data_IF_950331317454
#
_entry.id   IF_950331317454
#
_cell.length_a   1.000
_cell.length_b   1.000
_cell.length_c   1.000
_cell.angle_alpha   90.00
_cell.angle_beta   90.00
_cell.angle_gamma   90.00
#
_symmetry.space_group_name_H-M   'P 1'
#
loop_
_entity.id
_entity.type
_entity.pdbx_description
1 polymer ?
#
# COMPACT_ATOMS: atom_id res chain seq x y z
N UNK A 1 1.67 3.54 7.61
CA UNK A 1 0.88 2.20 8.45
C UNK A 1 0.29 1.80 7.10
N UNK A 2 0.21 0.03 6.57
CA UNK A 2 -0.03 -0.43 5.38
C UNK A 2 -1.51 -1.90 5.68
N UNK A 3 -1.88 -1.71 4.64
CA UNK A 3 -3.33 -2.37 4.70
C UNK A 3 -3.27 -3.37 3.92
N UNK A 4 -2.94 -4.93 4.17
CA UNK A 4 -2.80 -6.10 3.46
C UNK A 4 -3.81 -7.17 2.53
N UNK A 5 -3.61 -7.42 1.96
CA UNK A 5 -4.40 -8.62 0.83
C UNK A 5 -5.96 -7.58 1.20
N UNK A 6 -6.15 -6.68 0.62
CA UNK A 6 -7.42 -5.42 0.24
C UNK A 6 -8.02 -5.46 -0.95
N UNK A 7 -7.63 -6.18 -2.13
CA UNK A 7 -8.10 -6.12 -3.21
C UNK A 7 -8.99 -7.55 -3.62
N UNK A 8 -10.45 -7.40 -3.93
CA UNK A 8 -10.86 -8.77 -3.92
C UNK A 8 -10.17 -9.72 -5.34
N UNK A 9 -10.04 -8.98 -6.01
CA UNK A 9 -9.28 -9.50 -7.55
C UNK A 9 -8.32 -10.10 -7.17
N UNK A 10 -7.05 -9.49 -6.43
CA UNK A 10 -5.60 -9.55 -6.20
C UNK A 10 -5.93 -11.00 -4.91
N UNK A 11 -6.93 -11.02 -4.18
CA UNK A 11 -7.00 -12.00 -2.78
C UNK A 11 -8.15 -13.57 -4.23
N UNK A 12 -8.39 -13.68 -5.43
CA UNK A 12 -8.68 -14.43 -6.05
C UNK A 12 -7.46 -14.86 -6.95
N UNK A 13 -6.38 -13.92 -7.28
CA UNK A 13 -5.46 -14.15 -7.84
C UNK A 13 -4.82 -15.07 -7.25
N UNK A 14 -4.41 -14.76 -5.87
CA UNK A 14 -3.35 -15.40 -4.83
C UNK A 14 -3.91 -16.96 -4.46
N UNK A 15 -5.29 -17.02 -4.75
CA UNK A 15 -6.00 -18.42 -3.70
C UNK A 15 -5.94 -17.69 -2.07
N UNK A 16 -6.00 -16.79 -2.06
CA UNK A 16 -6.06 -15.97 -0.53
C UNK A 16 -7.81 -16.03 -0.22
N UNK A 17 -7.64 -16.31 0.75
CA UNK A 17 -9.15 -15.96 1.40
C UNK A 17 -9.42 -14.49 1.89
N UNK A 18 -10.63 -13.99 2.10
CA UNK A 18 -10.97 -12.59 2.04
C UNK A 18 -11.18 -12.60 3.27
N UNK A 19 -10.31 -11.76 4.16
CA UNK A 19 -9.74 -11.47 5.73
C UNK A 19 -11.19 -10.94 5.98
N UNK A 20 -11.37 -11.46 7.19
CA UNK A 20 -12.94 -10.86 7.90
C UNK A 20 -12.49 -9.42 8.45
N UNK A 21 -10.91 -9.02 9.10
CA UNK A 21 -10.48 -7.74 9.05
C UNK A 21 -9.59 -7.35 8.60
N UNK A 22 -9.20 -5.79 8.52
CA UNK A 22 -8.15 -5.14 7.58
C UNK A 22 -6.69 -5.82 8.37
N UNK A 23 -6.17 -6.23 7.32
CA UNK A 23 -4.97 -6.88 7.95
C UNK A 23 -3.96 -5.77 7.94
N UNK A 24 -3.82 -5.22 9.39
CA UNK A 24 -2.34 -4.20 9.30
C UNK A 24 -0.83 -4.49 9.71
N UNK A 25 0.22 -3.62 9.14
CA UNK A 25 1.34 -4.00 8.62
C UNK A 25 1.44 -2.34 9.27
N UNK A 26 3.45 -2.14 9.66
CA UNK A 26 3.87 -1.05 9.90
C UNK A 26 5.20 -1.05 8.41
N UNK A 27 5.84 -0.29 8.15
CA UNK A 27 6.86 0.39 7.74
C UNK A 27 8.02 1.11 8.37
N UNK A 28 9.20 0.30 8.48
CA UNK A 28 9.87 1.31 9.09
C UNK A 28 9.77 2.91 9.00
N UNK A 29 10.50 3.55 9.36
CA UNK A 29 10.23 5.06 8.62
C UNK A 29 11.59 5.62 7.86
N UNK A 30 12.55 4.46 8.16
CA UNK A 30 13.56 4.41 6.87
C UNK A 30 13.82 3.82 5.52
N UNK A 31 12.24 3.34 5.45
CA UNK A 31 11.41 3.17 4.32
C UNK A 31 11.22 3.85 3.77
N UNK A 32 11.12 4.91 4.02
CA UNK A 32 10.41 6.33 3.19
C UNK A 32 11.29 6.58 2.17
N UNK A 33 10.84 6.89 1.00
CA UNK A 33 11.16 7.52 -0.16
C UNK A 33 10.71 8.39 -0.91
N UNK A 34 11.55 9.21 -1.86
CA UNK A 34 11.13 10.13 -2.50
C UNK A 34 10.34 9.30 -4.06
N UNK A 35 9.38 10.04 -4.70
CA UNK A 35 8.87 9.31 -6.03
C UNK A 35 9.60 8.65 -6.94
N UNK A 36 11.05 9.47 -7.36
CA UNK A 36 11.80 9.41 -8.16
C UNK A 36 13.63 9.06 -7.55
N UNK A 37 13.46 8.71 -6.60
CA UNK A 37 14.51 8.08 -6.28
C UNK A 37 14.77 6.79 -6.19
N UNK A 38 16.13 6.22 -5.92
CA UNK A 38 16.24 4.30 -6.43
C UNK A 38 15.56 4.02 -5.17
N UNK A 39 15.74 2.60 -5.79
CA UNK A 39 14.88 1.52 -4.53
C UNK A 39 16.14 1.17 -4.42
N UNK A 40 16.92 0.34 -3.54
CA UNK A 40 17.86 -0.08 -2.99
C UNK A 40 17.82 -1.51 -2.43
N UNK A 41 17.40 -2.78 -3.45
CA UNK A 41 17.26 -3.84 -2.96
C UNK A 41 18.36 -4.39 -1.66
N UNK A 42 17.87 -5.31 -0.54
CA UNK A 42 19.03 -5.24 0.74
C UNK A 42 19.57 -6.49 0.04
N UNK A 43 20.43 -6.10 0.81
CA UNK A 43 21.49 -7.62 0.98
C UNK A 43 21.21 -8.56 0.81
N UNK A 44 21.24 -9.68 -0.17
CA UNK A 44 21.31 -10.67 -0.39
C UNK A 44 19.84 -11.18 -0.94
N UNK A 45 19.12 -9.86 -1.68
CA UNK A 45 17.76 -10.08 -1.85
C UNK A 45 17.50 -10.93 -3.50
N UNK A 46 16.28 -11.19 -3.97
CA UNK A 46 16.61 -12.08 -4.82
C UNK A 46 14.89 -12.51 -5.61
N UNK A 47 14.14 -11.49 -3.86
CA UNK A 47 12.26 -11.08 -4.17
C UNK A 47 11.89 -10.13 -4.28
N UNK A 48 12.56 -9.23 -5.10
CA UNK A 48 11.73 -7.78 -4.61
C UNK A 48 10.54 -7.54 -5.16
N UNK A 49 9.89 -7.37 -5.20
CA UNK A 49 8.62 -7.23 -5.80
C UNK A 49 7.95 -5.61 -5.56
N UNK A 50 7.03 -5.37 -6.41
CA UNK A 50 6.18 -3.90 -6.65
C UNK A 50 4.82 -4.23 -6.28
N UNK A 51 4.13 -3.04 -5.49
CA UNK A 51 2.74 -2.91 -5.18
C UNK A 51 2.15 -1.45 -5.27
N UNK A 52 1.43 -1.14 -6.71
CA UNK A 52 0.72 0.32 -6.63
C UNK A 52 -0.43 0.40 -5.59
N UNK A 53 -0.11 1.07 -4.97
CA UNK A 53 -0.91 1.28 -3.69
C UNK A 53 -1.61 3.21 -3.53
N UNK A 54 -3.04 3.23 -3.61
CA UNK A 54 -3.83 4.39 -2.96
C UNK A 54 -3.03 5.11 -1.76
N UNK A 55 -1.99 5.73 -1.38
CA UNK A 55 -1.90 6.71 -0.12
C UNK A 55 -3.14 7.36 0.37
N UNK A 56 -3.66 7.05 1.43
CA UNK A 56 -4.38 8.04 2.46
C UNK A 56 -3.67 8.76 3.15
N UNK A 57 -3.94 10.06 3.22
CA UNK A 57 -2.75 11.14 4.01
C UNK A 57 -4.16 11.82 5.44
N UNK A 58 -3.97 11.80 6.31
CA UNK A 58 -4.67 12.04 7.68
C UNK A 58 -4.29 13.29 7.82
N UNK A 59 -5.65 14.25 7.91
CA UNK A 59 -5.50 15.39 8.24
C UNK A 59 -5.69 16.48 9.23
N UNK A 60 -6.17 15.45 10.09
CA UNK A 60 -6.67 15.36 11.82
C UNK A 60 -6.68 14.60 12.29
N UNK A 61 -6.07 14.99 13.57
CA UNK A 61 -6.09 13.72 14.33
C UNK A 61 -7.40 12.64 14.65
N UNK A 62 -7.56 11.42 14.46
CA UNK A 62 -8.63 10.40 14.36
C UNK A 62 -8.20 9.17 15.33
N UNK A 63 -9.53 9.80 16.38
CA UNK A 63 -9.59 8.15 17.54
C UNK A 63 -10.73 7.75 17.54
N UNK A 64 -11.49 6.93 17.49
CA UNK A 64 -12.50 6.46 17.90
C UNK A 64 -13.58 6.99 16.62
N UNK A 65 -13.31 7.38 15.45
CA UNK A 65 -14.07 7.93 14.87
C UNK A 65 -14.91 6.88 13.50
N UNK A 66 -16.31 7.16 13.18
CA UNK A 66 -17.53 6.39 12.89
C UNK A 66 -17.08 6.32 11.83
N UNK A 67 -17.52 5.46 10.59
CA UNK A 67 -16.71 4.96 9.09
C UNK A 67 -18.07 6.34 8.48
N UNK A 68 -18.88 6.72 8.63
CA UNK A 68 -19.73 7.78 8.08
C UNK A 68 -18.83 9.12 8.28
N UNK A 69 -18.00 9.54 8.97
CA UNK A 69 -17.38 10.80 9.33
C UNK A 69 -16.11 10.44 8.98
N UNK A 70 -15.64 9.22 8.33
CA UNK A 70 -13.90 8.70 8.08
C UNK A 70 -13.32 9.72 7.17
N UNK A 71 -14.02 9.86 6.30
CA UNK A 71 -13.20 10.73 5.12
C UNK A 71 -13.45 12.36 5.99
N UNK A 72 -13.56 13.34 6.77
CA UNK A 72 -13.30 14.24 7.03
C UNK A 72 -11.73 14.28 8.09
N UNK A 73 -11.45 13.32 8.29
CA UNK A 73 -10.37 13.21 8.76
C UNK A 73 -8.97 13.15 7.75
N UNK A 74 -9.47 12.79 7.04
CA UNK A 74 -8.36 12.98 5.11
C UNK A 74 -7.84 14.15 4.78
N UNK A 75 -6.70 14.65 4.85
CA UNK A 75 -6.37 15.60 3.85
C UNK A 75 -6.42 15.41 2.44
N UNK A 76 -6.05 14.19 1.86
CA UNK A 76 -5.71 14.02 0.31
C UNK A 76 -5.27 12.67 0.19
N UNK A 77 -4.81 12.50 -0.99
CA UNK A 77 -4.33 11.07 -1.45
C UNK A 77 -2.89 11.72 -2.64
N UNK A 78 -2.47 10.23 -2.21
CA UNK A 78 -1.12 9.83 -2.96
C UNK A 78 -1.01 8.87 -3.45
N UNK A 79 0.41 8.89 -4.35
CA UNK A 79 0.69 6.67 -4.94
C UNK A 79 1.73 6.86 -3.75
N UNK A 80 1.89 5.36 -3.81
CA UNK A 80 2.77 4.54 -3.35
C UNK A 80 3.04 3.35 -3.30
N UNK A 81 4.49 3.37 -3.65
CA UNK A 81 4.82 1.74 -4.07
C UNK A 81 5.20 1.03 -2.97
N UNK A 82 4.10 -0.27 -2.02
CA UNK A 82 4.69 -0.92 -1.12
C UNK A 82 5.84 -2.22 -1.16
N UNK A 83 7.12 -1.40 -1.78
CA UNK A 83 8.09 -2.46 -2.00
C UNK A 83 8.39 -3.43 -0.71
N UNK A 84 8.04 -4.75 -1.50
CA UNK A 84 8.39 -5.84 -0.75
C UNK A 84 9.65 -6.71 -0.86
N UNK A 85 10.43 -7.15 -0.05
CA UNK A 85 11.23 -8.48 0.07
C UNK A 85 10.38 -9.42 0.40
N UNK A 86 9.65 -10.01 -0.88
CA UNK A 86 9.07 -11.23 -0.42
C UNK A 86 9.10 -12.72 0.53
N UNK A 87 10.87 -12.68 0.40
CA UNK A 87 11.67 -13.50 0.95
C UNK A 87 11.43 -13.43 2.69
N UNK A 88 11.61 -12.51 3.13
CA UNK A 88 11.61 -11.42 4.29
C UNK A 88 10.37 -11.50 4.93
N UNK A 89 9.52 -11.24 4.13
CA UNK A 89 7.66 -10.97 4.36
C UNK A 89 7.22 -12.67 4.97
N UNK A 90 7.69 -13.42 4.56
CA UNK A 90 6.75 -15.28 4.32
C UNK A 90 7.55 -15.66 4.62
N UNK A 91 9.12 -16.01 4.65
CA UNK A 91 9.77 -16.92 5.16
C UNK A 91 10.70 -16.50 6.03
N UNK A 92 10.82 -15.62 6.78
CA UNK A 92 11.36 -15.08 8.23
C UNK A 92 10.13 -14.84 9.53
N UNK A 93 9.66 -16.12 9.47
CA UNK A 93 8.64 -16.45 10.50
C UNK A 93 7.38 -15.35 10.10
N UNK A 94 6.88 -15.12 9.26
CA UNK A 94 5.74 -14.62 8.75
C UNK A 94 4.97 -13.27 9.35
N UNK A 95 6.25 -12.15 10.05
CA UNK A 95 5.80 -10.76 10.36
C UNK A 95 6.25 -10.17 8.77
N UNK A 96 5.14 -9.41 8.16
CA UNK A 96 5.32 -8.96 7.01
C UNK A 96 5.97 -7.75 7.20
N UNK A 97 6.36 -7.17 8.53
CA UNK A 97 7.22 -5.78 8.49
C UNK A 97 8.59 -5.96 7.91
N UNK A 98 9.33 -7.45 8.22
CA UNK A 98 10.35 -7.80 7.85
C UNK A 98 10.55 -7.35 6.38
N UNK A 99 9.83 -8.05 5.50
CA UNK A 99 9.99 -7.36 4.00
C UNK A 99 9.56 -6.35 3.63
N UNK A 100 8.51 -5.17 4.31
CA UNK A 100 7.78 -4.25 4.23
C UNK A 100 8.94 -3.12 4.74
N UNK A 101 9.93 -3.39 5.42
CA UNK A 101 10.88 -2.22 6.35
C UNK A 101 12.23 -1.71 5.58
N UNK A 102 12.09 -2.68 4.35
CA UNK A 102 13.69 -2.64 3.95
C UNK A 102 14.02 -1.19 4.00
N UNK A 103 14.81 -0.93 3.61
CA UNK A 103 15.11 1.07 3.26
C UNK A 103 14.82 1.54 1.96
N UNK A 104 14.50 2.78 1.66
CA UNK A 104 13.60 3.12 0.02
C UNK A 104 12.62 2.08 -0.33
N UNK A 105 12.18 1.26 0.83
CA UNK A 105 11.14 0.25 0.23
C UNK A 105 9.63 1.19 0.31
N UNK A 106 9.41 1.94 0.25
CA UNK A 106 8.44 2.87 0.50
C UNK A 106 8.16 4.35 0.02
N UNK A 107 8.50 4.31 -1.59
CA UNK A 107 8.46 5.14 -2.69
C UNK A 107 7.50 5.96 -1.96
N UNK A 108 6.84 7.07 -1.87
CA UNK A 108 5.85 8.28 -2.10
C UNK A 108 5.53 9.52 -2.85
N UNK A 109 4.47 9.42 -3.32
CA UNK A 109 4.74 10.40 -4.24
C UNK A 109 3.50 10.43 -5.38
N UNK A 110 3.89 11.28 -6.77
CA UNK A 110 4.99 12.49 -6.62
C UNK A 110 4.55 13.66 -5.86
N UNK A 111 3.43 13.53 -5.77
CA UNK A 111 2.12 14.56 -5.08
C UNK A 111 1.10 14.16 -4.10
N UNK A 112 1.12 14.80 -3.13
CA UNK A 112 -0.95 14.68 -2.65
C UNK A 112 -1.47 15.79 -2.96
N UNK A 113 -2.44 15.41 -3.80
CA UNK A 113 -3.84 15.78 -4.19
C UNK A 113 -5.02 15.88 -3.25
N UNK A 114 -5.28 16.96 -3.06
CA UNK A 114 -6.46 17.36 -1.82
C UNK A 114 -7.57 16.33 -2.00
N UNK A 115 -8.64 16.22 -1.19
CA UNK A 115 -9.71 14.99 -0.99
C UNK A 115 -10.69 15.98 -1.82
N UNK A 116 -10.52 17.13 -1.89
CA UNK A 116 -11.91 17.95 -2.74
C UNK A 116 -11.49 18.02 -3.94
N UNK A 117 -10.18 17.72 -4.68
CA UNK A 117 -10.27 16.93 -5.86
C UNK A 117 -10.42 15.95 -6.62
N UNK A 118 -10.49 15.01 -5.19
CA UNK A 118 -11.20 13.48 -5.77
C UNK A 118 -12.01 13.69 -5.24
N UNK A 119 -13.06 13.11 -6.39
CA UNK A 119 -14.05 12.76 -6.51
C UNK A 119 -14.81 11.74 -5.76
N UNK A 120 -14.81 10.15 -6.13
CA UNK A 120 -14.81 9.68 -4.99
C UNK A 120 -13.50 8.61 -4.97
N UNK A 121 -12.59 8.12 -3.92
CA UNK A 121 -11.58 7.58 -3.69
C UNK A 121 -11.69 6.14 -3.79
N UNK A 122 -13.15 5.43 -3.96
CA UNK A 122 -13.19 3.84 -4.04
C UNK A 122 -13.58 4.28 -5.87
N UNK A 123 -13.04 5.09 -6.58
CA UNK A 123 -13.50 4.52 -8.00
C UNK A 123 -11.93 5.63 -9.06
N UNK A 124 -11.13 5.01 -8.26
CA UNK A 124 -9.98 5.87 -9.09
C UNK A 124 -9.14 4.47 -9.65
N UNK A 125 -8.49 4.46 -11.09
CA UNK A 125 -7.81 3.99 -11.47
C UNK A 125 -6.20 3.91 -11.12
N UNK A 126 -5.75 2.26 -11.31
CA UNK A 126 -4.19 2.50 -11.10
C UNK A 126 -3.49 1.63 -11.52
N UNK A 127 -2.56 2.13 -12.02
CA UNK A 127 -1.71 1.07 -12.69
C UNK A 127 -0.21 1.16 -12.67
N UNK A 128 0.85 0.23 -12.65
CA UNK A 128 2.28 0.26 -12.46
C UNK A 128 2.64 -0.54 -13.87
N UNK A 129 3.89 0.34 -14.51
CA UNK A 129 4.92 -0.29 -15.44
C UNK A 129 6.25 -0.38 -14.72
N UNK A 130 6.70 -1.97 -15.14
CA UNK A 130 8.27 -2.38 -14.80
C UNK A 130 8.98 -1.90 -16.56
N UNK A 131 9.30 -1.45 -16.85
CA UNK A 131 10.88 -1.23 -17.54
C UNK A 131 9.68 -1.07 -18.99
N UNK A 132 8.45 -0.68 -18.93
CA UNK A 132 7.96 0.18 -19.97
C UNK A 132 6.65 -1.06 -20.60
N UNK A 133 6.80 -1.98 -19.44
CA UNK A 133 5.53 -3.11 -19.54
C UNK A 133 4.95 -2.99 -18.48
N UNK A 134 3.05 -3.34 -18.63
CA UNK A 134 2.40 -2.87 -18.02
C UNK A 134 2.21 -4.20 -16.96
N UNK A 135 2.58 -3.75 -15.26
CA UNK A 135 2.64 -5.50 -14.66
C UNK A 135 1.14 -5.21 -13.50
N UNK A 136 0.38 -4.24 -13.28
CA UNK A 136 -0.64 -3.70 -12.43
C UNK A 136 -1.43 -3.03 -12.90
N UNK A 137 -2.82 -3.46 -13.03
CA UNK A 137 -4.10 -2.62 -13.81
C UNK A 137 -5.31 -2.75 -12.67
N UNK A 138 -5.78 -1.71 -12.02
CA UNK A 138 -6.59 -1.91 -11.03
C UNK A 138 -7.57 -0.82 -11.10
N UNK A 139 -8.84 -1.10 -9.82
CA UNK A 139 -9.75 0.02 -9.89
C UNK A 139 -9.70 0.23 -8.02
N UNK A 140 -9.79 1.32 -7.53
CA UNK A 140 -10.24 0.98 -5.77
C UNK A 140 -11.25 0.57 -5.51
N UNK A 141 -12.65 0.11 -6.52
CA UNK A 141 -13.84 -0.22 -6.51
C UNK A 141 -13.81 -1.46 -6.26
N UNK A 142 -12.55 -2.20 -6.50
CA UNK A 142 -12.77 -3.95 -6.08
C UNK A 142 -11.36 -3.61 -4.86
N UNK A 143 -11.47 -3.21 -3.66
CA UNK A 143 -11.22 -3.03 -2.46
C UNK A 143 -11.96 -3.90 -1.57
N UNK A 144 -11.66 -4.48 -1.44
CA UNK A 144 -12.47 -5.74 0.28
C UNK A 144 -12.84 -4.64 1.26
N UNK A 145 -11.85 -3.42 1.83
CA UNK A 145 -12.27 -2.44 2.57
C UNK A 145 -12.16 -1.25 2.16
N UNK A 146 -13.13 -0.38 2.04
CA UNK A 146 -13.06 0.71 1.78
C UNK A 146 -12.36 1.87 2.07
N UNK A 147 -11.52 3.26 1.79
CA UNK A 147 -11.43 4.10 2.94
C UNK A 147 -11.79 4.77 3.98
N UNK A 148 -13.16 5.12 4.06
CA UNK A 148 -14.07 4.87 5.20
C UNK A 148 -13.57 3.90 6.24
N UNK A 149 -13.70 2.70 6.24
CA UNK A 149 -13.84 1.36 6.66
C UNK A 149 -12.19 1.41 7.28
N UNK A 150 -11.65 2.06 6.42
CA UNK A 150 -9.96 1.68 6.93
C UNK A 150 -9.44 2.61 8.13
N UNK A 151 -9.88 4.00 7.80
CA UNK A 151 -9.84 4.83 8.69
C UNK A 151 -10.50 4.72 9.86
N UNK A 152 -12.01 4.30 10.06
CA UNK A 152 -12.68 4.35 10.87
C UNK A 152 -12.31 2.70 11.53
N UNK A 153 -11.70 1.72 11.29
CA UNK A 153 -10.81 0.56 11.62
C UNK A 153 -9.67 1.32 12.75
N UNK A 154 -8.69 1.61 11.92
CA UNK A 154 -7.38 1.60 12.21
C UNK A 154 -8.00 2.95 13.22
N UNK A 155 -8.93 3.59 13.52
CA UNK A 155 -8.63 4.68 14.38
C UNK A 155 -9.48 4.47 15.89
N UNK A 156 -10.12 3.24 15.50
CA UNK A 156 -10.38 2.29 17.04
C UNK A 156 -9.08 1.59 17.74
N UNK A 157 -7.91 1.32 17.04
CA UNK A 157 -6.92 0.52 17.74
C UNK A 157 -6.06 1.60 18.25
N UNK A 158 -5.56 2.72 17.37
CA UNK A 158 -4.55 4.11 17.93
C UNK A 158 -5.19 4.98 17.46
N UNK A 159 -4.81 6.19 17.77
CA UNK A 159 -4.77 7.33 17.50
C UNK A 159 -4.18 8.04 16.12
N UNK A 160 -4.52 8.35 14.73
CA UNK A 160 -3.89 8.31 13.61
C UNK A 160 -3.75 10.20 13.36
N UNK A 161 -2.50 10.55 13.27
CA UNK A 161 -2.38 12.11 13.21
C UNK A 161 -1.82 12.75 11.85
N UNK A 162 -2.32 13.86 12.04
CA UNK A 162 -1.71 14.32 10.44
C UNK A 162 -0.94 14.77 10.32
N UNK A 163 -0.28 13.88 8.66
CA UNK A 163 0.82 13.67 7.61
C UNK A 163 0.83 11.91 8.03
N UNK A 164 0.02 11.29 9.07
CA UNK A 164 0.26 9.89 9.12
C UNK A 164 -0.37 9.12 7.51
N UNK A 165 0.44 8.46 6.99
CA UNK A 165 0.24 7.75 5.31
C UNK A 165 -0.44 6.44 5.85
N UNK A 166 -1.38 6.13 4.84
CA UNK A 166 -2.22 5.07 5.47
C UNK A 166 -2.16 4.02 3.55
N UNK A 167 -1.29 3.58 3.55
CA UNK A 167 -1.17 2.49 2.25
C UNK A 167 -2.03 1.53 2.43
N UNK A 168 -3.27 1.21 0.95
CA UNK A 168 -4.29 0.73 1.36
C UNK A 168 -4.66 -0.83 0.89
N UNK A 169 -3.43 -0.94 0.09
CA UNK A 169 -3.18 -2.42 -0.85
C UNK A 169 -3.28 -2.69 -2.19
N UNK A 170 -2.50 -3.40 -2.77
CA UNK A 170 -2.31 -3.21 -3.91
C UNK A 170 -3.41 -4.04 -4.72
N UNK A 171 -3.48 -3.35 -6.31
CA UNK A 171 -4.52 -4.69 -6.70
C UNK A 171 -4.05 -5.78 -7.73
N UNK A 172 -4.05 -7.10 -8.36
CA UNK A 172 -3.73 -7.78 -9.37
C UNK A 172 -2.40 -6.97 -10.18
N UNK A 173 -1.44 -8.49 -10.44
CA UNK A 173 -0.24 -8.33 -11.10
C UNK A 173 1.70 -7.56 -10.11
N UNK A 174 1.18 -8.23 -9.03
CA UNK A 174 2.72 -8.34 -8.21
C UNK A 174 3.37 -9.63 -8.90
N UNK A 175 4.38 -9.37 -8.89
CA UNK A 175 5.53 -9.78 -9.79
C UNK A 175 5.72 -11.49 -8.73
N UNK A 176 5.16 -11.42 -7.36
CA UNK A 176 5.44 -13.35 -7.11
C UNK A 176 4.25 -14.03 -7.62
N UNK A 177 2.93 -13.99 -8.42
CA UNK A 177 2.12 -14.19 -9.35
C UNK A 177 2.93 -14.22 -10.51
N UNK A 178 3.50 -13.42 -11.07
CA UNK A 178 4.31 -14.34 -12.29
C UNK A 178 5.65 -14.53 -12.58
N UNK A 179 6.20 -15.37 -10.97
CA UNK A 179 7.49 -15.19 -11.30
C UNK A 179 8.57 -14.26 -11.76
N UNK A 180 8.06 -13.05 -11.78
CA UNK A 180 8.98 -11.96 -11.98
C UNK A 180 8.96 -11.32 -10.60
N UNK A 181 10.70 -10.77 -10.85
CA UNK A 181 11.15 -9.87 -9.75
C UNK A 181 11.83 -8.91 -10.22
N UNK A 182 12.03 -7.63 -9.63
CA UNK A 182 12.85 -6.60 -9.33
C UNK A 182 14.40 -7.11 -9.44
N UNK A 183 15.08 -6.91 -10.29
CA UNK A 183 16.77 -7.45 -9.62
C UNK A 183 17.55 -6.10 -9.91
N UNK A 184 18.66 -6.14 -9.40
CA UNK A 184 19.65 -4.78 -9.07
C UNK A 184 20.23 -3.84 -10.27
N UNK A 185 19.84 -4.92 -11.46
CA UNK A 185 20.16 -3.74 -12.88
C UNK A 185 18.56 -4.01 -13.63
N UNK A 186 17.68 -3.77 -13.55
CA UNK A 186 16.72 -3.36 -13.74
C UNK A 186 15.42 -1.96 -13.20
N UNK A 187 16.49 -1.24 -12.53
CA UNK A 187 15.90 -0.14 -12.12
C UNK A 187 16.32 1.43 -13.28
#
# INVERSE_FOLDING_TARGET
MCIGLNYADHAEETGADIPEHPILFMKANSAINGPNDDIIPPRGSKYTDWEVELGVVIGRAAKYVDENNALDYVAGYCLVNDVTERKFQSKLSGQWTKGKSCDTFGPIGPWMVTKDEIGDPQNLDMWLDVNGRRMQTGNTKTMIFNVKQIVSHLSQLFTLYPGDIISTGTPPGVGTVSYTHLRAHET
#
